data_IF_880987286217
#
_entry.id   IF_880987286217
#
_cell.length_a   1.000
_cell.length_b   1.000
_cell.length_c   1.000
_cell.angle_alpha   90.00
_cell.angle_beta   90.00
_cell.angle_gamma   90.00
#
_symmetry.space_group_name_H-M   'P 1'
#
loop_
_entity.id
_entity.type
_entity.pdbx_description
1 polymer ?
#
# COMPACT_ATOMS: atom_id res chain seq x y z
N UNK A 1 117.49 -67.73 -49.75
CA UNK A 1 116.46 -68.41 -50.53
C UNK A 1 115.99 -68.55 -49.03
N UNK A 2 114.63 -68.36 -48.44
CA UNK A 2 113.15 -68.76 -49.32
C UNK A 2 112.91 -68.17 -49.67
N UNK A 3 111.62 -68.52 -50.90
CA UNK A 3 110.77 -68.06 -51.67
C UNK A 3 109.21 -68.46 -51.46
N UNK A 4 108.87 -67.58 -50.68
CA UNK A 4 107.42 -67.69 -50.24
C UNK A 4 106.25 -67.25 -51.42
N UNK A 5 106.22 -68.46 -51.98
CA UNK A 5 105.18 -68.89 -53.47
C UNK A 5 104.12 -67.40 -53.98
N UNK A 6 104.07 -66.81 -55.01
CA UNK A 6 103.18 -66.27 -55.96
C UNK A 6 101.47 -66.98 -56.01
N UNK A 7 101.21 -68.46 -55.39
CA UNK A 7 100.41 -69.11 -55.23
C UNK A 7 99.66 -68.16 -54.34
N UNK A 8 100.26 -68.10 -52.79
CA UNK A 8 99.37 -67.55 -51.68
C UNK A 8 98.71 -66.04 -51.92
N UNK A 9 99.36 -65.52 -53.02
CA UNK A 9 98.96 -63.97 -53.48
C UNK A 9 97.58 -63.78 -54.44
N UNK A 10 98.03 -65.06 -55.43
CA UNK A 10 96.66 -65.47 -56.26
C UNK A 10 95.63 -65.74 -55.50
N UNK A 11 95.52 -66.57 -54.52
CA UNK A 11 94.54 -67.12 -53.79
C UNK A 11 93.65 -66.29 -52.64
N UNK A 12 94.80 -65.43 -52.41
CA UNK A 12 93.83 -64.34 -51.35
C UNK A 12 93.31 -62.95 -52.65
N UNK A 13 93.59 -62.61 -53.65
CA UNK A 13 93.01 -61.93 -54.32
C UNK A 13 91.64 -62.68 -55.32
N UNK A 14 91.63 -63.63 -55.34
CA UNK A 14 90.56 -64.15 -55.60
C UNK A 14 89.60 -64.73 -54.53
N UNK A 15 90.08 -64.56 -53.41
CA UNK A 15 89.05 -64.76 -52.22
C UNK A 15 88.17 -63.16 -51.72
N UNK A 16 89.22 -62.21 -52.35
CA UNK A 16 89.00 -60.93 -51.98
C UNK A 16 88.14 -60.61 -53.32
N UNK A 17 88.06 -60.95 -54.70
CA UNK A 17 87.09 -61.06 -55.62
C UNK A 17 86.22 -61.25 -55.47
N UNK A 18 85.90 -62.91 -55.15
CA UNK A 18 84.56 -63.65 -54.86
C UNK A 18 83.75 -63.54 -53.78
N UNK A 19 84.60 -62.39 -52.79
CA UNK A 19 84.01 -61.66 -51.67
C UNK A 19 83.05 -60.47 -52.28
N UNK A 20 83.77 -59.94 -52.93
CA UNK A 20 83.63 -58.68 -53.53
C UNK A 20 82.03 -59.17 -54.43
N UNK A 21 81.97 -59.94 -55.43
CA UNK A 21 81.00 -60.06 -56.25
C UNK A 21 79.45 -60.43 -55.46
N UNK A 22 80.38 -61.14 -54.23
CA UNK A 22 78.98 -62.05 -53.22
C UNK A 22 78.42 -60.89 -52.32
N UNK A 23 78.96 -59.86 -52.00
CA UNK A 23 78.35 -58.46 -51.16
C UNK A 23 77.84 -57.91 -52.02
N UNK A 24 78.09 -57.95 -53.27
CA UNK A 24 77.70 -56.54 -54.69
C UNK A 24 75.90 -57.49 -54.50
N UNK A 25 75.94 -58.65 -54.75
CA UNK A 25 75.04 -59.06 -55.27
C UNK A 25 73.60 -58.86 -53.78
N UNK A 26 73.89 -59.41 -52.87
CA UNK A 26 73.84 -59.09 -51.66
C UNK A 26 72.95 -57.76 -51.47
N UNK A 27 73.79 -56.58 -51.83
CA UNK A 27 73.28 -55.38 -51.45
C UNK A 27 72.87 -54.63 -52.80
N UNK A 28 72.62 -55.23 -53.97
CA UNK A 28 71.96 -54.81 -54.97
C UNK A 28 70.51 -55.09 -54.36
N UNK A 29 70.21 -56.76 -54.18
CA UNK A 29 69.16 -57.60 -53.82
C UNK A 29 68.39 -56.40 -52.66
N UNK A 30 69.18 -56.59 -51.74
CA UNK A 30 68.48 -55.48 -50.22
C UNK A 30 68.18 -53.71 -50.57
N UNK A 31 68.64 -52.92 -51.48
CA UNK A 31 68.22 -52.09 -52.35
C UNK A 31 66.84 -52.16 -52.86
N UNK A 32 66.87 -53.36 -54.01
CA UNK A 32 65.44 -53.00 -54.64
C UNK A 32 64.46 -53.87 -53.69
N UNK A 33 64.94 -54.60 -52.47
CA UNK A 33 63.92 -54.90 -51.55
C UNK A 33 63.15 -53.58 -51.11
N UNK A 34 64.06 -52.92 -50.87
CA UNK A 34 63.92 -51.13 -49.89
C UNK A 34 63.00 -50.39 -50.85
N UNK A 35 63.21 -50.56 -52.05
CA UNK A 35 62.96 -49.83 -52.91
C UNK A 35 61.14 -49.97 -53.34
N UNK A 36 61.27 -51.62 -53.38
CA UNK A 36 59.79 -51.94 -53.71
C UNK A 36 59.14 -51.86 -52.41
N UNK A 37 59.68 -52.02 -50.72
CA UNK A 37 58.85 -51.37 -49.70
C UNK A 37 58.76 -50.20 -49.58
N UNK A 38 59.43 -48.81 -50.26
CA UNK A 38 58.77 -47.92 -50.17
C UNK A 38 57.90 -47.60 -51.14
N UNK A 39 57.67 -48.19 -52.06
CA UNK A 39 56.87 -47.68 -53.20
C UNK A 39 55.31 -48.27 -52.57
N UNK A 40 55.25 -49.62 -51.99
CA UNK A 40 54.06 -50.26 -51.20
C UNK A 40 53.57 -49.12 -50.43
N UNK A 41 54.88 -49.05 -49.46
CA UNK A 41 54.18 -47.76 -48.40
C UNK A 41 53.86 -46.50 -49.25
N UNK A 42 54.44 -45.69 -49.84
CA UNK A 42 53.97 -44.36 -50.31
C UNK A 42 52.63 -44.84 -51.60
N UNK A 43 52.09 -45.86 -51.87
CA UNK A 43 51.13 -45.95 -52.96
C UNK A 43 49.69 -46.35 -51.62
N UNK A 44 49.97 -47.16 -50.79
CA UNK A 44 48.98 -47.04 -48.83
C UNK A 44 49.02 -45.71 -48.78
N UNK A 45 49.97 -45.25 -48.81
CA UNK A 45 49.77 -44.02 -47.87
C UNK A 45 48.70 -42.71 -48.56
N UNK A 46 49.12 -42.66 -49.77
CA UNK A 46 48.33 -42.23 -50.83
C UNK A 46 46.87 -42.60 -51.10
N UNK A 47 46.18 -43.71 -50.99
CA UNK A 47 45.05 -44.88 -50.84
C UNK A 47 44.55 -43.92 -49.89
N UNK A 48 44.98 -44.14 -48.62
CA UNK A 48 44.04 -43.58 -47.40
C UNK A 48 44.05 -42.47 -47.01
N UNK A 49 44.90 -41.07 -47.52
CA UNK A 49 44.58 -39.74 -47.59
C UNK A 49 43.59 -39.43 -48.36
N UNK A 50 43.03 -40.48 -49.70
CA UNK A 50 42.10 -40.35 -50.46
C UNK A 50 40.74 -40.72 -49.93
N UNK A 51 40.88 -41.79 -48.91
CA UNK A 51 39.36 -41.82 -48.31
C UNK A 51 39.26 -41.18 -47.04
N UNK A 52 40.11 -40.69 -46.62
CA UNK A 52 39.85 -40.55 -45.07
C UNK A 52 39.65 -38.75 -45.20
N UNK A 53 40.08 -38.19 -46.16
CA UNK A 53 39.30 -36.64 -46.36
C UNK A 53 38.64 -37.14 -47.64
N UNK A 54 37.60 -37.15 -47.42
CA UNK A 54 36.34 -36.94 -48.77
C UNK A 54 35.75 -35.61 -47.87
N UNK A 55 35.11 -34.36 -49.16
CA UNK A 55 34.87 -33.30 -49.11
C UNK A 55 33.73 -33.47 -47.64
N UNK A 56 33.08 -34.57 -48.27
CA UNK A 56 31.40 -34.89 -47.12
C UNK A 56 31.84 -35.13 -45.58
N UNK A 57 32.76 -35.47 -44.95
CA UNK A 57 33.25 -35.18 -43.70
C UNK A 57 33.48 -33.66 -42.95
N UNK A 58 34.67 -33.41 -44.09
CA UNK A 58 34.77 -31.69 -43.81
C UNK A 58 32.94 -30.84 -43.53
N UNK A 59 32.02 -31.09 -44.51
CA UNK A 59 30.86 -30.64 -44.92
C UNK A 59 29.67 -30.99 -43.49
N UNK A 60 29.85 -32.41 -43.58
CA UNK A 60 29.31 -32.83 -42.10
C UNK A 60 29.38 -31.92 -40.45
N UNK A 61 31.09 -32.00 -40.40
CA UNK A 61 31.67 -31.33 -39.18
C UNK A 61 31.42 -29.69 -39.31
N UNK A 62 31.16 -29.20 -40.65
CA UNK A 62 30.83 -27.42 -40.52
C UNK A 62 29.57 -27.48 -40.31
N UNK A 63 28.94 -28.09 -40.93
CA UNK A 63 26.97 -28.35 -40.21
C UNK A 63 27.00 -28.10 -39.02
N UNK A 64 27.64 -29.31 -38.46
CA UNK A 64 27.46 -29.59 -36.41
C UNK A 64 27.89 -28.32 -36.03
N UNK A 65 29.09 -27.75 -36.59
CA UNK A 65 29.88 -26.82 -35.72
C UNK A 65 28.21 -25.59 -35.75
N UNK A 66 28.32 -25.23 -37.09
CA UNK A 66 27.17 -23.98 -37.58
C UNK A 66 25.70 -24.38 -36.15
N UNK A 67 24.95 -25.33 -36.23
CA UNK A 67 24.04 -26.22 -35.71
C UNK A 67 24.47 -25.80 -33.99
N UNK A 68 26.03 -26.54 -33.66
CA UNK A 68 26.55 -26.28 -32.05
C UNK A 68 26.42 -24.82 -31.76
N UNK A 69 26.73 -23.88 -32.45
CA UNK A 69 26.71 -22.54 -32.09
C UNK A 69 25.07 -21.78 -32.08
N UNK A 70 24.17 -22.31 -33.40
CA UNK A 70 23.31 -21.82 -33.06
C UNK A 70 22.43 -21.97 -32.05
N UNK A 71 22.84 -23.17 -31.33
CA UNK A 71 22.12 -23.86 -30.12
C UNK A 71 22.43 -23.02 -29.00
N UNK A 72 23.73 -22.81 -28.80
CA UNK A 72 24.61 -22.15 -27.69
C UNK A 72 24.20 -20.64 -28.04
N UNK A 73 23.72 -20.09 -29.24
CA UNK A 73 22.87 -18.45 -29.44
C UNK A 73 21.33 -18.51 -28.61
N UNK A 74 20.65 -19.84 -28.84
CA UNK A 74 19.72 -19.69 -28.67
C UNK A 74 19.47 -19.96 -27.45
N UNK A 75 20.10 -20.86 -26.46
CA UNK A 75 20.34 -21.11 -25.37
C UNK A 75 20.71 -19.29 -24.14
N UNK A 76 21.40 -19.06 -24.70
CA UNK A 76 21.97 -17.60 -24.40
C UNK A 76 20.50 -16.89 -24.18
N UNK A 77 19.89 -16.56 -25.18
CA UNK A 77 18.80 -15.64 -25.19
C UNK A 77 17.59 -16.26 -24.42
N UNK A 78 17.74 -17.76 -24.88
CA UNK A 78 16.76 -18.33 -23.14
C UNK A 78 17.38 -18.11 -21.74
N UNK A 79 18.43 -17.76 -21.42
CA UNK A 79 18.87 -17.58 -20.18
C UNK A 79 18.45 -16.23 -19.99
N UNK A 80 18.48 -15.20 -20.66
CA UNK A 80 18.34 -13.76 -20.58
C UNK A 80 16.78 -13.90 -20.39
N UNK A 81 16.23 -14.53 -21.12
CA UNK A 81 14.35 -14.41 -21.09
C UNK A 81 13.73 -15.12 -19.30
N UNK A 82 14.86 -16.31 -19.31
CA UNK A 82 14.28 -16.98 -17.85
C UNK A 82 14.86 -15.79 -16.74
N UNK A 83 15.79 -15.18 -16.83
CA UNK A 83 17.05 -14.01 -15.65
C UNK A 83 15.56 -13.13 -15.59
N UNK A 84 15.01 -12.51 -17.09
CA UNK A 84 14.29 -11.60 -16.94
C UNK A 84 12.64 -11.73 -16.64
N UNK A 85 12.08 -12.94 -16.42
CA UNK A 85 11.07 -13.63 -15.78
C UNK A 85 11.46 -13.69 -14.30
N UNK A 86 12.00 -14.22 -14.36
CA UNK A 86 12.65 -14.38 -12.46
C UNK A 86 12.10 -13.09 -12.00
N UNK A 87 13.13 -11.82 -12.74
CA UNK A 87 13.29 -11.13 -12.19
C UNK A 87 12.13 -9.73 -11.95
N UNK A 88 10.67 -10.10 -12.76
CA UNK A 88 9.34 -10.06 -13.03
C UNK A 88 8.64 -10.55 -11.70
N UNK A 89 8.46 -12.15 -11.66
CA UNK A 89 8.11 -12.74 -10.85
C UNK A 89 8.67 -12.11 -9.53
N UNK A 90 9.67 -11.52 -9.38
CA UNK A 90 10.38 -11.10 -7.95
C UNK A 90 9.74 -9.74 -7.44
N UNK A 91 9.44 -8.87 -8.57
CA UNK A 91 8.70 -7.54 -8.39
C UNK A 91 7.45 -7.81 -8.39
N UNK A 92 6.55 -8.48 -9.22
CA UNK A 92 5.37 -9.04 -9.01
C UNK A 92 5.24 -9.76 -7.21
N UNK A 93 5.40 -10.37 -7.29
CA UNK A 93 5.66 -11.18 -5.62
C UNK A 93 5.82 -9.88 -4.15
N UNK A 94 6.78 -8.84 -4.90
CA UNK A 94 6.75 -7.68 -3.74
C UNK A 94 5.94 -6.66 -3.88
N UNK A 95 4.97 -6.25 -5.35
CA UNK A 95 3.64 -5.83 -5.23
C UNK A 95 2.62 -6.32 -4.96
N UNK A 96 2.57 -8.04 -4.73
CA UNK A 96 1.58 -8.35 -4.28
C UNK A 96 1.29 -8.64 -2.32
N UNK A 97 2.56 -8.41 -1.94
CA UNK A 97 2.82 -8.55 -0.42
C UNK A 97 2.24 -7.17 -0.26
N UNK A 98 2.70 -5.96 -1.10
CA UNK A 98 2.27 -4.52 -0.59
C UNK A 98 0.87 -4.36 -0.08
N UNK A 99 0.15 -4.90 -1.59
CA UNK A 99 -0.79 -4.95 -2.23
C UNK A 99 -1.88 -5.47 -0.54
N UNK A 100 -1.30 -6.59 -0.27
CA UNK A 100 -2.20 -7.16 0.68
C UNK A 100 -1.71 -6.44 2.08
N UNK A 101 -0.81 -5.93 2.42
CA UNK A 101 -0.52 -4.95 3.43
C UNK A 101 -1.50 -3.90 3.53
N UNK A 102 -1.79 -3.05 2.10
CA UNK A 102 -2.62 -2.04 1.77
C UNK A 102 -3.86 -2.34 2.04
N UNK A 103 -4.36 -3.86 1.74
CA UNK A 103 -6.19 -4.15 2.03
C UNK A 103 -6.06 -4.25 3.55
N UNK A 104 -5.00 -4.80 4.19
CA UNK A 104 -5.07 -4.62 5.56
C UNK A 104 -5.50 -3.69 6.69
N UNK A 105 -4.41 -2.53 5.88
CA UNK A 105 -4.42 -0.63 6.54
C UNK A 105 -6.22 -0.08 5.72
N UNK A 106 -6.80 -0.93 4.77
CA UNK A 106 -8.06 -0.39 4.29
C UNK A 106 -8.95 -1.33 5.01
N UNK A 107 -8.95 -2.50 5.31
CA UNK A 107 -10.15 -3.15 6.38
C UNK A 107 -9.71 -2.18 7.72
N UNK A 108 -9.06 -1.95 8.32
CA UNK A 108 -8.77 -1.49 9.56
C UNK A 108 -9.65 -0.43 9.62
N UNK A 109 -9.34 0.45 8.38
CA UNK A 109 -9.62 2.02 8.50
C UNK A 109 -11.32 1.57 8.38
N UNK A 110 -11.80 0.82 7.72
CA UNK A 110 -13.13 0.80 7.07
C UNK A 110 -14.19 0.42 8.62
N UNK A 111 -13.45 -0.55 9.78
CA UNK A 111 -13.62 -0.57 11.00
C UNK A 111 -14.01 0.55 11.72
N UNK A 112 -12.96 1.54 11.86
CA UNK A 112 -12.68 2.54 12.23
C UNK A 112 -13.75 3.69 11.80
N UNK A 113 -14.27 3.48 10.82
CA UNK A 113 -15.17 4.36 10.15
C UNK A 113 -16.69 4.37 10.52
N UNK A 114 -16.93 2.52 10.60
CA UNK A 114 -18.03 2.12 10.99
C UNK A 114 -18.69 2.49 12.72
N UNK A 115 -17.03 2.52 13.49
CA UNK A 115 -17.06 2.97 15.09
C UNK A 115 -17.24 4.26 15.29
N UNK A 116 -17.12 5.31 14.28
CA UNK A 116 -16.79 6.87 14.29
C UNK A 116 -18.47 6.78 13.94
N UNK A 117 -18.67 6.11 12.78
CA UNK A 117 -20.11 6.49 12.52
C UNK A 117 -21.20 6.34 13.83
N UNK A 118 -21.33 5.28 14.74
CA UNK A 118 -21.92 4.92 15.68
C UNK A 118 -21.54 6.25 16.80
N UNK A 119 -20.32 6.41 16.86
CA UNK A 119 -19.87 7.42 18.19
C UNK A 119 -20.64 9.05 17.91
N UNK A 120 -20.34 8.97 16.46
CA UNK A 120 -21.22 10.27 15.98
C UNK A 120 -23.56 10.11 16.33
N UNK A 121 -23.60 9.22 15.78
CA UNK A 121 -24.97 8.77 15.93
C UNK A 121 -25.68 8.90 17.47
N UNK A 122 -24.89 8.53 18.03
CA UNK A 122 -24.80 8.07 19.83
C UNK A 122 -25.36 9.71 19.85
N UNK A 123 -23.62 10.48 20.08
CA UNK A 123 -23.81 12.16 20.20
C UNK A 123 -24.62 12.95 19.80
N UNK A 124 -25.50 12.52 18.47
CA UNK A 124 -26.48 13.22 18.44
C UNK A 124 -28.05 13.14 18.95
N UNK A 125 -28.32 11.56 19.09
CA UNK A 125 -29.21 11.57 20.12
C UNK A 125 -29.06 11.78 21.88
N UNK A 126 -27.92 12.54 22.39
CA UNK A 126 -27.34 12.70 23.30
C UNK A 126 -27.29 14.42 23.21
N UNK A 127 -27.25 14.76 22.40
CA UNK A 127 -27.70 16.07 21.85
C UNK A 127 -29.12 16.64 21.47
N UNK A 128 -29.60 15.75 21.07
CA UNK A 128 -31.28 15.98 21.21
C UNK A 128 -32.06 15.54 22.26
N UNK A 129 -31.65 14.85 23.27
CA UNK A 129 -32.28 14.27 24.41
C UNK A 129 -31.77 15.54 25.35
N UNK A 130 -30.39 16.47 25.22
CA UNK A 130 -29.90 17.54 26.39
C UNK A 130 -30.64 18.26 25.64
N UNK A 131 -31.14 18.85 24.64
CA UNK A 131 -32.13 19.95 24.10
C UNK A 131 -33.25 19.31 24.78
N UNK A 132 -34.18 18.47 24.10
CA UNK A 132 -35.37 18.23 25.06
C UNK A 132 -35.05 18.46 26.67
N UNK A 133 -34.23 18.21 26.97
CA UNK A 133 -34.62 18.19 29.07
C UNK A 133 -34.03 19.91 29.28
N UNK A 134 -33.12 20.42 27.93
CA UNK A 134 -33.21 22.03 28.34
C UNK A 134 -34.59 22.81 27.97
N UNK A 135 -34.73 22.24 26.81
CA UNK A 135 -36.61 23.13 26.54
C UNK A 135 -37.48 22.69 27.58
N UNK A 136 -37.74 21.30 28.43
CA UNK A 136 -38.66 21.04 29.07
C UNK A 136 -38.12 22.06 30.37
N UNK A 137 -37.21 22.02 30.88
CA UNK A 137 -37.10 22.78 32.51
C UNK A 137 -36.83 24.46 31.71
N UNK A 138 -36.54 25.04 31.11
CA UNK A 138 -36.93 26.23 30.32
C UNK A 138 -38.31 26.30 30.64
N UNK A 139 -39.50 25.60 29.71
CA UNK A 139 -40.54 26.13 29.65
C UNK A 139 -41.25 25.84 30.94
N UNK A 140 -40.63 24.84 31.82
CA UNK A 140 -41.09 24.89 33.17
C UNK A 140 -40.91 26.47 34.00
N UNK A 141 -39.67 26.54 34.07
CA UNK A 141 -39.22 27.91 34.43
C UNK A 141 -40.13 29.11 34.18
N UNK A 142 -39.98 29.02 32.89
CA UNK A 142 -41.07 30.45 32.44
C UNK A 142 -42.11 30.36 33.09
N UNK A 143 -42.72 29.49 32.69
CA UNK A 143 -44.26 28.79 33.10
C UNK A 143 -44.46 29.35 34.63
N UNK A 144 -43.82 28.67 35.48
CA UNK A 144 -43.60 28.83 36.92
C UNK A 144 -43.40 30.73 37.25
N UNK A 145 -42.68 31.16 36.45
CA UNK A 145 -42.42 32.71 36.84
C UNK A 145 -43.30 33.26 36.82
N UNK A 146 -44.40 32.95 35.25
CA UNK A 146 -45.62 33.77 34.84
C UNK A 146 -46.70 33.85 36.11
N UNK A 147 -46.94 32.17 36.45
CA UNK A 147 -47.58 31.82 37.30
C UNK A 147 -47.91 33.19 38.73
N UNK A 148 -46.10 32.71 39.08
CA UNK A 148 -46.47 33.74 40.14
C UNK A 148 -46.63 35.07 39.81
N UNK A 149 -46.55 35.83 38.98
CA UNK A 149 -46.77 36.70 37.87
C UNK A 149 -48.58 37.33 38.73
N UNK A 150 -48.75 35.82 38.10
CA UNK A 150 -50.30 36.28 38.20
C UNK A 150 -50.94 36.00 39.69
N UNK A 151 -50.34 35.05 40.60
CA UNK A 151 -50.95 35.09 41.49
C UNK A 151 -50.57 36.01 42.50
N UNK A 152 -49.14 36.79 42.25
CA UNK A 152 -49.02 38.40 42.77
C UNK A 152 -50.17 39.22 42.46
N UNK A 153 -50.45 39.46 40.98
CA UNK A 153 -51.26 40.19 40.61
C UNK A 153 -52.61 40.52 41.51
N UNK A 154 -52.96 38.50 41.14
CA UNK A 154 -54.49 38.25 42.06
C UNK A 154 -54.48 38.91 43.37
N UNK A 155 -53.73 38.31 44.00
CA UNK A 155 -53.48 38.59 45.65
C UNK A 155 -53.61 40.17 46.12
N UNK A 156 -52.95 40.87 45.20
CA UNK A 156 -52.31 42.56 45.59
C UNK A 156 -54.28 42.97 45.48
N UNK A 157 -55.14 42.43 44.35
CA UNK A 157 -56.44 42.88 43.62
C UNK A 157 -57.40 42.63 44.70
N UNK A 158 -57.11 40.93 45.03
CA UNK A 158 -58.08 40.91 46.48
C UNK A 158 -57.84 41.83 47.60
N UNK A 159 -56.74 42.20 48.06
CA UNK A 159 -56.26 43.13 49.20
C UNK A 159 -57.07 44.23 48.85
N UNK A 160 -56.95 44.67 47.76
CA UNK A 160 -57.77 46.24 48.06
C UNK A 160 -59.12 46.40 47.63
N UNK A 161 -59.96 44.89 47.00
CA UNK A 161 -61.19 44.83 47.15
C UNK A 161 -62.16 44.78 48.56
N UNK A 162 -61.24 44.04 49.56
CA UNK A 162 -62.02 43.75 50.71
C UNK A 162 -61.91 44.94 52.29
N UNK A 163 -61.29 45.59 51.67
CA UNK A 163 -61.70 47.23 52.48
C UNK A 163 -61.42 46.35 53.86
N UNK A 164 -59.94 46.19 53.58
CA UNK A 164 -59.55 45.84 55.57
C UNK A 164 -58.77 47.05 55.59
N UNK A 165 -58.86 47.76 56.50
CA UNK A 165 -58.28 48.43 57.81
C UNK A 165 -56.88 48.36 57.62
N UNK A 166 -56.29 48.41 56.45
CA UNK A 166 -54.62 48.40 57.09
C UNK A 166 -54.33 50.03 57.13
N UNK A 167 -53.12 50.21 57.83
CA UNK A 167 -52.69 51.58 57.61
C UNK A 167 -51.88 52.08 56.77
N UNK A 168 -52.09 52.94 56.09
CA UNK A 168 -51.97 53.67 54.90
C UNK A 168 -50.57 52.97 53.97
N UNK A 169 -49.74 52.97 55.25
CA UNK A 169 -48.18 52.58 55.06
C UNK A 169 -48.01 51.17 54.30
N UNK A 170 -49.24 50.29 54.72
CA UNK A 170 -48.87 48.68 54.67
C UNK A 170 -49.79 48.80 52.74
N UNK A 171 -50.21 49.42 52.24
CA UNK A 171 -50.78 49.34 50.75
C UNK A 171 -49.37 50.08 49.89
N UNK A 172 -48.92 50.71 50.54
CA UNK A 172 -48.47 51.53 49.60
C UNK A 172 -46.76 49.99 49.29
N UNK A 173 -46.42 49.70 50.63
CA UNK A 173 -45.30 48.62 50.60
C UNK A 173 -45.35 47.15 50.22
N UNK A 174 -47.35 46.82 49.96
CA UNK A 174 -47.62 46.11 49.13
C UNK A 174 -47.16 46.12 47.79
N UNK A 175 -47.63 46.96 47.25
CA UNK A 175 -47.21 47.35 45.63
C UNK A 175 -45.82 47.69 45.29
N UNK A 176 -44.92 48.31 46.43
CA UNK A 176 -44.26 48.34 45.84
C UNK A 176 -42.89 47.22 45.60
N UNK A 177 -43.57 45.88 47.01
CA UNK A 177 -42.80 44.69 46.86
C UNK A 177 -43.57 43.22 45.72
N UNK A 178 -45.03 44.21 45.10
CA UNK A 178 -45.88 43.33 44.35
C UNK A 178 -44.75 43.36 42.83
N UNK A 179 -44.38 45.18 42.58
CA UNK A 179 -43.42 45.95 41.43
C UNK A 179 -42.30 45.01 41.33
N UNK A 180 -41.15 44.73 42.35
CA UNK A 180 -39.83 44.38 42.83
C UNK A 180 -39.92 43.09 42.30
N UNK A 181 -40.82 41.81 42.88
CA UNK A 181 -40.98 40.50 42.49
C UNK A 181 -41.60 40.35 41.34
N UNK A 182 -42.28 41.64 40.70
CA UNK A 182 -42.52 40.93 39.41
C UNK A 182 -41.32 40.99 38.43
N UNK A 183 -40.87 42.03 38.84
CA UNK A 183 -39.60 42.71 37.79
C UNK A 183 -38.68 41.54 37.90
N UNK A 184 -38.32 40.74 39.29
CA UNK A 184 -37.61 39.88 39.27
C UNK A 184 -37.71 38.63 38.23
N UNK A 185 -39.09 37.97 38.15
CA UNK A 185 -39.44 37.03 37.42
C UNK A 185 -39.52 37.17 36.26
N UNK A 186 -40.06 38.68 35.83
CA UNK A 186 -39.70 39.06 34.22
C UNK A 186 -38.07 39.25 33.83
N UNK A 187 -37.33 39.49 34.86
CA UNK A 187 -35.88 39.24 34.50
C UNK A 187 -35.59 37.60 34.38
N UNK A 188 -36.18 37.00 35.17
CA UNK A 188 -35.79 35.48 35.05
C UNK A 188 -36.18 34.90 34.02
N UNK A 189 -37.42 35.44 33.29
CA UNK A 189 -37.63 35.06 32.16
C UNK A 189 -36.73 35.54 30.80
N UNK A 190 -36.65 36.74 30.90
CA UNK A 190 -35.75 37.25 30.46
C UNK A 190 -34.46 36.44 29.85
N UNK A 191 -33.64 36.56 30.95
CA UNK A 191 -32.42 35.64 31.24
C UNK A 191 -32.95 34.49 30.34
N UNK A 192 -33.47 33.30 30.51
CA UNK A 192 -33.88 32.27 30.23
C UNK A 192 -34.48 32.35 28.67
N UNK A 193 -34.62 33.03 27.98
CA UNK A 193 -34.72 33.11 26.57
C UNK A 193 -33.57 33.81 26.29
N UNK A 194 -32.80 34.92 26.47
CA UNK A 194 -31.61 35.13 26.03
C UNK A 194 -30.28 33.93 26.36
N UNK A 195 -30.52 33.11 26.86
CA UNK A 195 -29.55 31.72 27.15
C UNK A 195 -30.28 31.04 26.09
N UNK A 196 -31.40 31.20 25.76
CA UNK A 196 -31.95 30.13 24.42
C UNK A 196 -31.34 30.42 23.25
N UNK A 197 -31.52 31.53 23.06
CA UNK A 197 -31.07 32.63 21.55
C UNK A 197 -29.67 32.54 21.49
N UNK A 198 -28.80 32.37 22.83
CA UNK A 198 -27.39 31.67 22.38
C UNK A 198 -26.78 30.88 22.21
N UNK A 199 -27.92 29.79 22.30
CA UNK A 199 -27.68 28.33 22.82
C UNK A 199 -28.12 27.93 21.74
N UNK A 200 -29.01 28.36 21.15
CA UNK A 200 -30.31 27.68 19.82
C UNK A 200 -30.29 28.51 18.40
N UNK A 201 -29.75 29.91 19.20
CA UNK A 201 -30.02 30.76 17.71
C UNK A 201 -31.54 31.32 17.97
N UNK A 202 -32.64 30.66 18.81
CA UNK A 202 -33.78 31.01 18.68
C UNK A 202 -34.27 31.27 20.16
N UNK A 203 -35.71 31.68 20.65
CA UNK A 203 -36.20 30.98 22.25
C UNK A 203 -37.22 29.92 21.19
N UNK A 204 -36.99 28.70 22.23
CA UNK A 204 -37.18 27.30 21.75
C UNK A 204 -38.53 27.07 23.17
N UNK A 205 -38.43 27.52 24.25
CA UNK A 205 -39.19 26.90 25.53
C UNK A 205 -40.30 27.92 25.56
N UNK A 206 -40.53 29.00 24.87
CA UNK A 206 -42.12 29.91 25.50
C UNK A 206 -42.86 29.85 24.35
N UNK A 207 -43.99 29.23 24.40
CA UNK A 207 -45.35 29.24 23.76
C UNK A 207 -46.08 31.00 23.24
N UNK A 208 -46.56 30.40 22.02
CA UNK A 208 -47.13 31.84 21.82
C UNK A 208 -48.39 32.32 22.94
N UNK A 209 -48.86 32.20 23.83
CA UNK A 209 -49.66 32.34 24.86
C UNK A 209 -48.61 32.78 26.00
N UNK A 210 -47.80 32.04 26.18
CA UNK A 210 -46.76 32.65 27.26
C UNK A 210 -46.44 33.73 26.81
N UNK A 211 -45.88 33.77 25.61
CA UNK A 211 -45.24 34.85 24.89
C UNK A 211 -46.17 36.74 25.22
N UNK A 212 -47.44 36.34 25.04
CA UNK A 212 -48.76 37.38 25.10
C UNK A 212 -48.45 37.72 26.18
N UNK A 213 -48.08 36.76 27.04
CA UNK A 213 -48.69 36.98 29.03
C UNK A 213 -47.30 37.69 29.16
N UNK A 214 -46.42 37.33 28.74
CA UNK A 214 -45.04 38.07 28.90
C UNK A 214 -45.17 39.34 28.32
N UNK A 215 -45.25 39.89 27.41
CA UNK A 215 -45.23 41.10 26.37
C UNK A 215 -46.06 41.92 27.32
N UNK A 216 -47.54 41.52 27.85
CA UNK A 216 -48.78 42.39 28.43
C UNK A 216 -48.13 42.87 30.36
N UNK A 217 -47.84 41.58 30.90
CA UNK A 217 -47.13 41.39 32.00
C UNK A 217 -45.76 42.31 32.87
N UNK A 218 -44.65 42.09 31.47
CA UNK A 218 -43.51 42.42 31.42
C UNK A 218 -43.26 43.79 31.39
N UNK A 219 -43.33 43.59 29.64
CA UNK A 219 -43.04 44.61 28.99
C UNK A 219 -43.76 45.73 28.72
N UNK A 220 -45.07 45.53 28.85
CA UNK A 220 -46.64 46.78 28.64
C UNK A 220 -46.52 47.10 29.59
N UNK A 221 -46.97 46.52 30.76
CA UNK A 221 -47.27 47.27 32.55
C UNK A 221 -46.16 47.85 33.11
N UNK A 222 -44.83 47.30 32.65
CA UNK A 222 -43.49 48.40 33.00
C UNK A 222 -43.48 49.32 32.62
N UNK A 223 -43.64 49.84 30.96
CA UNK A 223 -43.56 51.03 30.86
C UNK A 223 -44.72 51.96 31.21
N UNK A 224 -46.00 51.37 31.85
CA UNK A 224 -46.90 52.60 32.11
C UNK A 224 -46.13 52.99 33.38
N UNK A 225 -45.88 52.47 34.26
CA UNK A 225 -45.22 52.36 35.67
C UNK A 225 -44.12 52.92 36.44
N UNK A 226 -42.95 53.28 35.12
CA UNK A 226 -41.71 54.08 35.03
C UNK A 226 -41.97 55.21 34.33
N UNK A 227 -43.44 56.24 34.15
CA UNK A 227 -43.69 57.51 33.73
C UNK A 227 -43.75 57.87 35.40
#
# INVERSE_FOLDING_TARGET
>A
MENKSPFFAAVLAITLIAGYFFYDDKITKLEAEVSDIANEYNEKTVEVKSDVITTDNANILEDLNNQLIKVRSELQITQEKLSLATGKTSVLGDEMSQMHDARGKVKSLNTSLEGTEQALNLSDKKLIQLKNIFEKQNKANIQNNLQRIYDLEDTTKGIAITGLILPVVGIATLFAYKNKETKNYCKNIQNTIDLEKKVFGRAVSINDEMKQLYQTQCIDKQQETGK
#
